data_IF_565021508506
#
_entry.id   IF_565021508506
#
_cell.length_a   1.000
_cell.length_b   1.000
_cell.length_c   1.000
_cell.angle_alpha   90.00
_cell.angle_beta   90.00
_cell.angle_gamma   90.00
#
_symmetry.space_group_name_H-M   'P 1'
#
loop_
_entity.id
_entity.type
_entity.pdbx_description
1 polymer ?
#
# COMPACT_ATOMS: atom_id res chain seq x y z
N UNK A 1 -5.14 3.61 20.50
CA UNK A 1 -4.63 4.46 19.52
C UNK A 1 -3.54 3.69 19.37
N UNK A 2 -3.20 3.11 17.79
CA UNK A 2 -1.90 2.60 17.44
C UNK A 2 -1.47 3.53 16.54
N UNK A 3 0.02 3.04 16.53
CA UNK A 3 1.10 4.16 16.01
C UNK A 3 1.94 3.49 15.01
N UNK A 4 1.75 3.85 13.77
CA UNK A 4 2.44 3.37 12.24
C UNK A 4 3.33 4.76 11.87
N UNK A 5 4.21 3.88 10.88
CA UNK A 5 5.06 5.36 10.27
C UNK A 5 4.59 4.64 8.76
N UNK A 6 4.63 5.41 8.10
CA UNK A 6 5.42 5.49 6.19
C UNK A 6 7.06 5.12 6.14
N UNK A 7 7.45 4.11 5.77
CA UNK A 7 8.61 3.56 5.39
C UNK A 7 9.02 3.71 4.27
N UNK A 8 10.28 4.28 3.73
CA UNK A 8 10.90 4.18 2.56
C UNK A 8 11.27 3.12 2.13
N UNK A 9 11.17 2.39 0.99
CA UNK A 9 11.60 1.52 0.04
C UNK A 9 13.11 2.12 -0.08
N UNK A 10 14.44 1.51 0.31
CA UNK A 10 15.82 1.72 0.04
C UNK A 10 16.05 1.05 -1.23
N UNK A 11 17.14 1.20 -2.55
CA UNK A 11 17.89 -0.01 -2.80
C UNK A 11 18.24 -0.90 -2.46
N UNK A 12 18.20 -2.22 -2.86
CA UNK A 12 18.73 -3.52 -2.30
C UNK A 12 17.35 -3.88 -1.52
N UNK A 13 16.19 -3.64 -1.52
CA UNK A 13 15.41 -3.79 -0.48
C UNK A 13 14.95 -3.75 0.88
N UNK A 14 16.01 -3.23 1.02
CA UNK A 14 16.08 -1.99 2.61
C UNK A 14 15.24 -0.88 3.36
N UNK A 15 14.72 -1.03 4.36
CA UNK A 15 13.61 -0.02 5.06
C UNK A 15 14.54 0.84 5.44
N UNK A 16 14.36 2.33 5.12
CA UNK A 16 14.60 3.52 5.29
C UNK A 16 14.69 4.07 6.72
N UNK A 17 13.97 2.95 7.82
CA UNK A 17 13.82 3.06 9.13
C UNK A 17 14.93 2.24 9.79
N UNK A 18 15.22 2.12 10.81
CA UNK A 18 16.41 1.25 11.63
C UNK A 18 15.54 0.35 12.50
N UNK A 19 15.89 -1.16 12.84
CA UNK A 19 15.16 -1.83 13.96
C UNK A 19 15.02 -1.28 14.75
N UNK A 20 15.51 0.00 15.80
CA UNK A 20 15.71 0.16 16.96
C UNK A 20 14.14 0.67 16.69
N UNK A 21 13.69 1.38 15.58
CA UNK A 21 12.44 2.41 15.88
C UNK A 21 11.37 1.35 15.09
N UNK A 22 11.46 0.49 14.23
CA UNK A 22 10.12 -0.17 13.86
C UNK A 22 10.06 -1.08 15.27
N UNK A 23 10.45 -1.37 16.28
CA UNK A 23 9.99 -2.10 16.80
C UNK A 23 9.11 -1.24 17.95
N UNK A 24 9.18 -0.18 17.95
CA UNK A 24 8.75 0.71 18.57
C UNK A 24 7.25 1.15 17.52
N UNK A 25 6.43 0.59 16.80
CA UNK A 25 6.05 0.91 15.45
C UNK A 25 4.53 -0.54 16.48
N UNK A 26 3.45 -0.09 16.20
CA UNK A 26 2.35 -0.94 16.23
C UNK A 26 2.35 -2.03 14.87
N UNK A 27 2.42 -0.92 13.38
CA UNK A 27 2.61 -1.16 12.21
C UNK A 27 3.65 -0.43 10.98
N UNK A 28 4.16 -0.96 10.14
CA UNK A 28 4.86 -0.22 9.16
C UNK A 28 3.94 -0.37 8.00
N UNK A 29 3.72 0.89 7.07
CA UNK A 29 3.57 0.67 5.30
C UNK A 29 4.68 1.24 5.48
N UNK A 30 5.01 0.63 3.90
CA UNK A 30 5.88 0.94 3.03
C UNK A 30 6.08 1.43 1.46
N UNK A 31 6.14 2.25 1.16
CA UNK A 31 5.74 3.27 0.06
C UNK A 31 7.57 3.10 -0.50
N UNK A 32 7.43 3.11 -2.18
CA UNK A 32 8.49 3.24 -3.18
C UNK A 32 8.18 4.86 -3.70
N UNK A 33 9.26 5.79 -2.83
CA UNK A 33 9.41 7.35 -3.72
C UNK A 33 10.35 7.30 -4.72
N UNK A 34 10.19 8.41 -5.42
CA UNK A 34 11.34 8.77 -6.04
C UNK A 34 12.15 9.92 -5.23
N UNK A 35 11.44 10.27 -3.92
CA UNK A 35 12.39 11.33 -3.46
C UNK A 35 13.59 10.68 -3.13
N UNK A 36 13.55 9.13 -2.23
CA UNK A 36 14.11 8.64 -1.76
C UNK A 36 14.61 7.11 -2.80
N UNK A 37 14.07 6.75 -3.73
CA UNK A 37 14.44 5.89 -4.48
C UNK A 37 14.67 5.80 -5.47
N UNK A 38 15.70 5.83 -6.73
CA UNK A 38 16.04 5.81 -7.99
C UNK A 38 15.18 4.87 -8.51
N UNK A 39 14.41 5.15 -9.87
CA UNK A 39 13.52 4.15 -10.46
C UNK A 39 14.87 3.26 -11.26
N UNK A 40 14.76 1.91 -11.05
CA UNK A 40 15.57 0.64 -11.10
C UNK A 40 14.77 0.09 -12.43
N UNK A 41 13.33 -0.03 -12.64
CA UNK A 41 12.60 -0.28 -13.34
C UNK A 41 11.67 -1.42 -12.71
N UNK A 42 10.84 -1.85 -13.43
CA UNK A 42 9.47 -2.28 -13.15
C UNK A 42 9.92 -3.57 -12.23
N UNK A 43 11.18 -4.64 -12.71
CA UNK A 43 11.34 -5.52 -11.85
C UNK A 43 12.38 -5.63 -10.67
N UNK A 44 13.07 -4.82 -10.94
CA UNK A 44 13.75 -4.09 -9.78
C UNK A 44 12.72 -3.48 -8.55
N UNK A 45 12.35 -2.97 -8.60
CA UNK A 45 11.24 -1.81 -7.91
C UNK A 45 10.34 -2.82 -7.52
N UNK A 46 10.07 -4.12 -8.18
CA UNK A 46 9.34 -4.84 -7.22
C UNK A 46 10.09 -5.72 -6.26
N UNK A 47 11.00 -5.79 -6.79
CA UNK A 47 11.80 -6.74 -6.07
C UNK A 47 12.10 -6.46 -4.38
N UNK A 48 12.59 -5.33 -4.72
CA UNK A 48 13.21 -4.39 -3.82
C UNK A 48 11.61 -3.91 -2.73
N UNK A 49 10.78 -4.05 -3.26
CA UNK A 49 9.09 -3.51 -2.62
C UNK A 49 8.89 -5.14 -1.81
N UNK A 50 9.11 -5.90 -2.47
CA UNK A 50 8.73 -7.50 -2.11
C UNK A 50 9.73 -7.49 -0.49
N UNK A 51 10.91 -7.29 -0.95
CA UNK A 51 12.16 -7.36 -0.06
C UNK A 51 11.59 -6.89 1.40
N UNK A 52 11.32 -5.46 1.14
CA UNK A 52 10.69 -4.53 2.15
C UNK A 52 9.39 -5.18 3.14
N UNK A 53 8.59 -5.98 2.36
CA UNK A 53 7.35 -6.44 3.08
C UNK A 53 7.69 -7.58 4.02
N UNK A 54 8.44 -8.28 3.40
CA UNK A 54 8.90 -9.86 4.81
C UNK A 54 9.00 -8.94 5.76
N UNK A 55 9.73 -7.83 6.48
CA UNK A 55 9.51 -7.53 7.68
C UNK A 55 8.05 -7.69 8.33
N UNK A 56 8.52 -8.31 9.73
CA UNK A 56 7.14 -8.75 10.33
C UNK A 56 6.10 -7.23 10.88
N UNK A 57 7.26 -5.79 11.19
CA UNK A 57 6.60 -4.88 11.43
C UNK A 57 5.94 -4.08 10.31
N UNK A 58 5.87 -4.75 8.88
CA UNK A 58 5.44 -4.11 7.37
C UNK A 58 4.28 -4.39 7.21
N UNK A 59 2.87 -4.18 7.30
CA UNK A 59 1.47 -4.58 7.12
C UNK A 59 1.05 -4.07 6.17
N UNK A 60 1.22 -3.00 5.49
CA UNK A 60 0.92 -2.00 4.49
C UNK A 60 1.96 -1.67 3.72
N UNK A 61 1.40 -2.14 2.16
CA UNK A 61 1.98 -1.06 0.90
C UNK A 61 1.43 0.34 1.00
N UNK A 62 2.04 1.21 0.68
CA UNK A 62 1.45 2.94 0.31
C UNK A 62 1.59 2.62 -1.24
N UNK A 63 -0.12 3.43 -1.26
CA UNK A 63 -0.20 3.92 -2.89
C UNK A 63 0.73 2.98 -4.21
N UNK A 64 0.80 1.72 -4.33
CA UNK A 64 1.60 0.90 -5.39
C UNK A 64 0.56 1.13 -6.93
N UNK A 65 0.60 2.68 -7.14
CA UNK A 65 -0.08 2.95 -8.25
C UNK A 65 0.47 3.83 -9.63
N UNK A 66 1.65 4.04 -9.12
CA UNK A 66 2.23 5.43 -9.73
C UNK A 66 3.47 4.78 -11.02
N UNK A 67 3.42 4.94 -11.82
CA UNK A 67 4.10 4.44 -13.19
C UNK A 67 5.41 4.90 -13.70
N UNK A 68 5.77 6.21 -12.49
CA UNK A 68 7.08 6.51 -12.17
C UNK A 68 8.01 6.09 -11.70
N UNK A 69 7.34 5.11 -10.62
CA UNK A 69 8.08 3.21 -10.12
C UNK A 69 7.07 2.16 -10.46
N UNK A 70 7.08 2.04 -11.82
CA UNK A 70 6.18 0.99 -12.16
C UNK A 70 6.77 -0.11 -11.30
N UNK A 71 5.73 -1.25 -11.00
CA UNK A 71 5.36 -2.42 -10.59
C UNK A 71 5.07 -3.32 -11.23
N UNK A 72 5.34 -4.60 -11.45
CA UNK A 72 5.09 -5.65 -11.28
C UNK A 72 3.43 -6.46 -10.46
N UNK A 73 2.22 -5.79 -11.48
CA UNK A 73 1.22 -6.08 -10.06
C UNK A 73 0.78 -7.82 -9.16
N UNK A 74 1.18 -8.78 -10.31
CA UNK A 74 0.64 -10.00 -10.69
C UNK A 74 2.39 -10.87 -8.91
N UNK A 75 3.15 -10.31 -9.04
CA UNK A 75 4.65 -10.45 -8.32
C UNK A 75 3.93 -9.94 -7.40
N UNK A 76 3.60 -8.59 -7.31
CA UNK A 76 3.33 -8.36 -6.01
C UNK A 76 1.90 -8.40 -5.29
N UNK A 77 1.23 -8.93 -5.87
CA UNK A 77 0.01 -9.59 -5.18
C UNK A 77 0.14 -10.53 -4.40
N UNK A 78 0.93 -11.41 -5.18
CA UNK A 78 1.66 -12.66 -4.31
C UNK A 78 2.25 -12.84 -3.39
N UNK A 79 3.18 -11.77 -3.28
CA UNK A 79 4.36 -11.39 -2.34
C UNK A 79 3.47 -11.14 -1.01
N UNK A 80 1.93 -10.13 -0.82
CA UNK A 80 1.27 -9.45 -0.71
C UNK A 80 0.50 -10.69 0.39
N UNK A 81 -0.07 -11.62 -0.29
CA UNK A 81 -0.59 -12.90 0.10
C UNK A 81 0.39 -13.88 1.03
N UNK A 82 1.54 -14.07 0.49
CA UNK A 82 2.71 -15.07 1.25
C UNK A 82 3.15 -14.37 2.80
N UNK A 83 3.06 -13.21 2.69
CA UNK A 83 3.60 -11.73 3.56
C UNK A 83 2.81 -11.68 4.60
N UNK A 84 1.23 -11.35 3.91
CA UNK A 84 -0.14 -11.36 5.13
C UNK A 84 0.49 -9.82 5.28
N UNK A 85 0.75 -9.09 4.28
CA UNK A 85 0.43 -7.56 3.69
C UNK A 85 -0.72 -6.88 2.69
N UNK A 86 -1.71 -5.95 3.25
CA UNK A 86 -2.06 -5.48 2.46
C UNK A 86 -1.65 -4.50 2.03
N UNK A 87 -3.05 -4.35 0.30
CA UNK A 87 -1.93 -3.32 -0.44
C UNK A 87 -3.07 -1.94 -0.43
N UNK A 88 -2.80 -0.66 -0.14
CA UNK A 88 -3.31 0.40 -0.68
C UNK A 88 -4.35 0.66 -1.34
N UNK A 89 -5.48 1.13 -1.36
CA UNK A 89 -6.31 2.35 -2.75
C UNK A 89 -6.43 3.85 -1.87
N UNK A 90 -5.60 4.30 -2.49
CA UNK A 90 -5.31 5.98 -1.67
C UNK A 90 -6.02 6.54 -2.72
N UNK A 91 -6.66 7.76 -1.66
CA UNK A 91 -7.42 8.46 -1.76
C UNK A 91 -7.04 9.41 -2.61
N UNK A 92 -5.86 10.07 -2.01
CA UNK A 92 -4.97 11.19 -2.29
C UNK A 92 -4.76 11.16 -3.66
N UNK A 93 -4.63 9.85 -4.65
CA UNK A 93 -4.27 9.39 -5.88
C UNK A 93 -5.46 10.09 -6.92
N UNK A 94 -6.43 10.32 -6.77
CA UNK A 94 -7.82 10.20 -7.47
C UNK A 94 -7.87 11.77 -7.46
N UNK A 95 -7.11 12.38 -6.38
CA UNK A 95 -7.17 14.25 -6.11
C UNK A 95 -5.91 14.73 -6.71
N UNK A 96 -5.22 14.38 -6.99
CA UNK A 96 -3.53 15.06 -7.60
C UNK A 96 -4.34 15.52 -9.16
N UNK A 97 -3.44 16.56 -9.85
CA UNK A 97 -3.38 16.92 -10.81
C UNK A 97 -3.26 16.20 -11.71
N UNK A 98 -3.25 16.03 -13.26
CA UNK A 98 -3.42 15.51 -14.09
C UNK A 98 -1.64 15.10 -14.04
N UNK A 99 -0.66 14.15 -14.63
CA UNK A 99 0.75 13.31 -14.51
C UNK A 99 0.85 13.58 -13.24
N UNK A 100 0.52 13.94 -12.14
CA UNK A 100 1.27 13.81 -10.56
C UNK A 100 1.54 12.24 -10.46
N UNK A 101 0.23 11.58 -10.82
CA UNK A 101 1.00 10.13 -10.88
C UNK A 101 0.48 9.81 -12.00
N UNK A 102 1.24 8.62 -12.93
CA UNK A 102 1.04 7.83 -13.97
C UNK A 102 0.34 6.86 -13.46
N UNK A 103 -0.96 6.72 -14.84
CA UNK A 103 -1.64 5.70 -14.77
C UNK A 103 -1.98 4.81 -13.68
N UNK A 104 -2.18 5.62 -12.86
CA UNK A 104 -2.95 4.98 -11.40
C UNK A 104 -4.27 4.10 -11.06
N UNK A 105 -5.20 5.07 -12.07
CA UNK A 105 -6.57 4.01 -12.10
C UNK A 105 -6.44 3.01 -13.30
N UNK A 106 -5.51 2.81 -14.26
CA UNK A 106 -5.34 1.73 -14.86
C UNK A 106 -4.43 0.44 -13.62
N UNK A 107 -3.71 0.93 -12.96
CA UNK A 107 -2.84 0.10 -12.26
C UNK A 107 -4.07 -0.28 -11.08
N UNK A 108 -4.27 0.57 -9.96
CA UNK A 108 -5.59 0.24 -9.69
C UNK A 108 -6.29 -0.81 -10.05
N UNK A 109 -7.10 -1.21 -10.94
CA UNK A 109 -7.76 -1.77 -11.83
C UNK A 109 -6.85 -3.12 -11.60
N UNK A 110 -5.68 -3.26 -12.25
CA UNK A 110 -4.69 -4.30 -12.33
C UNK A 110 -4.79 -4.81 -11.16
N UNK A 111 -4.16 -4.03 -10.02
CA UNK A 111 -3.94 -4.88 -8.47
C UNK A 111 -5.49 -5.68 -8.12
N UNK A 112 -6.66 -4.61 -7.92
CA UNK A 112 -7.97 -4.72 -7.35
C UNK A 112 -8.44 -6.18 -7.97
N UNK A 113 -8.07 -6.29 -9.39
CA UNK A 113 -8.72 -7.72 -10.06
C UNK A 113 -7.98 -8.75 -9.55
N UNK A 114 -6.66 -8.45 -9.50
CA UNK A 114 -5.40 -9.44 -8.94
C UNK A 114 -6.10 -9.75 -7.39
N UNK A 115 -6.20 -8.74 -6.45
CA UNK A 115 -6.16 -9.20 -5.16
C UNK A 115 -7.79 -9.93 -4.76
N UNK A 116 -8.58 -9.44 -6.09
CA UNK A 116 -10.02 -10.21 -5.72
C UNK A 116 -9.74 -11.56 -5.97
N UNK A 117 -8.99 -11.74 -7.01
CA UNK A 117 -8.38 -13.57 -7.57
C UNK A 117 -8.03 -14.10 -6.30
N UNK A 118 -6.79 -13.76 -5.68
CA UNK A 118 -6.02 -14.32 -5.16
C UNK A 118 -6.35 -13.79 -3.23
N UNK A 119 -7.59 -13.20 -3.24
CA UNK A 119 -8.30 -13.15 -2.19
C UNK A 119 -7.43 -12.04 -1.54
N UNK A 120 -6.39 -11.10 -1.49
CA UNK A 120 -5.85 -10.52 -0.68
C UNK A 120 -6.46 -8.80 -0.50
N UNK A 121 -5.99 -9.01 0.61
CA UNK A 121 -6.85 -7.47 1.19
C UNK A 121 -6.19 -6.05 0.90
N UNK A 122 -7.10 -5.08 1.09
CA UNK A 122 -6.77 -3.54 0.08
C UNK A 122 -7.10 -2.66 1.95
N UNK A 123 -6.71 -1.76 2.03
CA UNK A 123 -6.83 -0.92 3.13
C UNK A 123 -6.91 0.23 2.10
N UNK A 124 -7.85 1.40 2.64
CA UNK A 124 -7.99 2.10 1.97
C UNK A 124 -8.21 3.81 2.71
N UNK A 125 -7.07 4.97 2.32
CA UNK A 125 -6.93 5.94 3.21
C UNK A 125 -6.78 7.03 2.51
N UNK A 126 -6.59 8.25 3.53
CA UNK A 126 -6.40 9.59 2.72
C UNK A 126 -5.80 9.87 2.40
N UNK A 127 -4.23 9.62 3.23
CA UNK A 127 -3.20 10.06 2.70
C UNK A 127 -3.22 11.68 2.34
N UNK A 128 -3.38 11.70 3.89
CA UNK A 128 -4.02 13.05 4.43
C UNK A 128 -2.65 14.09 4.94
N UNK A 129 -1.94 15.50 4.40
CA UNK A 129 -1.04 16.07 4.88
C UNK A 129 -1.63 17.30 5.20
N UNK A 130 -2.79 17.66 4.99
CA UNK A 130 -3.52 18.62 6.29
C UNK A 130 -4.77 17.75 7.00
N UNK A 131 -4.86 18.55 8.28
CA UNK A 131 -6.04 18.11 9.05
C UNK A 131 -7.76 18.05 8.14
N UNK A 132 -7.66 18.93 7.44
CA UNK A 132 -9.10 18.84 6.66
C UNK A 132 -8.95 17.77 5.91
N UNK A 133 -7.94 17.39 5.05
CA UNK A 133 -8.51 15.86 4.51
C UNK A 133 -7.84 14.47 4.89
N UNK A 134 -8.12 14.58 6.51
CA UNK A 134 -8.24 13.17 7.03
C UNK A 134 -9.41 12.46 7.66
N UNK A 135 -9.74 11.49 6.30
CA UNK A 135 -11.18 10.62 6.69
C UNK A 135 -11.52 10.95 5.46
N UNK A 136 -10.95 11.90 4.76
CA UNK A 136 -11.92 11.72 2.86
C UNK A 136 -11.64 10.74 2.42
N UNK A 137 -12.45 9.75 2.17
CA UNK A 137 -12.40 8.68 1.06
C UNK A 137 -13.23 8.41 0.40
N UNK A 138 -13.89 9.59 -0.23
CA UNK A 138 -14.96 9.61 -1.68
C UNK A 138 -14.76 9.08 -2.69
N UNK A 139 -13.41 9.67 -3.07
CA UNK A 139 -13.09 9.19 -4.87
C UNK A 139 -12.47 7.39 -4.74
N UNK A 140 -11.85 7.15 -3.45
CA UNK A 140 -11.53 5.75 -3.84
C UNK A 140 -12.62 4.87 -3.40
N UNK A 141 -13.42 4.75 -2.57
CA UNK A 141 -15.05 4.34 -2.38
C UNK A 141 -15.42 4.27 -3.66
N UNK A 142 -15.94 5.19 -3.84
CA UNK A 142 -16.49 5.65 -5.71
C UNK A 142 -15.70 4.55 -6.43
N UNK A 143 -14.57 4.83 -6.71
CA UNK A 143 -13.60 3.62 -7.53
C UNK A 143 -13.73 2.23 -7.48
N UNK A 144 -13.81 1.53 -5.56
CA UNK A 144 -14.28 0.09 -5.19
C UNK A 144 -15.74 -0.24 -6.00
N UNK A 145 -16.20 0.51 -5.78
CA UNK A 145 -17.70 0.35 -6.15
C UNK A 145 -17.92 0.37 -7.78
N UNK A 146 -17.18 1.02 -8.05
CA UNK A 146 -17.30 1.12 -9.92
C UNK A 146 -16.40 -0.49 -10.39
N UNK A 147 -15.29 -0.77 -9.64
CA UNK A 147 -15.01 -2.26 -9.77
C UNK A 147 -15.45 -3.54 -9.56
N UNK A 148 -17.04 -3.38 -8.45
CA UNK A 148 -17.83 -4.36 -8.00
C UNK A 148 -16.65 -5.16 -6.81
N UNK A 149 -15.69 -4.10 -5.93
CA UNK A 149 -14.53 -5.13 -5.13
C UNK A 149 -15.38 -5.12 -4.36
N UNK A 150 -15.21 -6.62 -3.69
CA UNK A 150 -15.81 -6.99 -2.50
C UNK A 150 -15.40 -6.49 -1.13
N UNK A 151 -16.19 -5.79 -0.16
CA UNK A 151 -16.07 -5.07 0.71
C UNK A 151 -15.32 -6.45 1.63
N UNK A 152 -15.99 -7.33 1.69
CA UNK A 152 -15.00 -8.28 2.72
C UNK A 152 -13.32 -8.60 2.60
N UNK A 153 -12.92 -7.62 1.64
CA UNK A 153 -11.45 -7.69 0.99
C UNK A 153 -11.43 -6.27 1.70
N UNK A 154 -12.05 -5.11 2.27
CA UNK A 154 -11.38 -3.58 2.65
C UNK A 154 -11.37 -3.95 4.12
N UNK A 155 -10.33 -3.49 5.03
CA UNK A 155 -9.87 -4.48 5.82
C UNK A 155 -10.58 -2.93 6.90
N UNK A 156 -10.45 -1.94 6.59
CA UNK A 156 -10.69 -0.59 7.54
C UNK A 156 -12.16 -0.13 7.08
N UNK A 157 -13.37 -1.23 6.68
CA UNK A 157 -15.04 -0.96 6.43
C UNK A 157 -15.18 -1.31 8.45
N UNK A 158 -13.95 -2.29 8.87
CA UNK A 158 -14.11 -2.09 10.77
C UNK A 158 -12.98 -2.01 11.23
N UNK A 159 -12.48 -1.31 12.04
CA UNK A 159 -11.64 -0.92 13.16
C UNK A 159 -10.91 -2.21 13.64
N UNK A 160 -12.29 -3.51 13.78
CA UNK A 160 -11.28 -4.50 14.70
C UNK A 160 -11.00 -5.81 13.54
N UNK A 161 -11.31 -5.59 12.23
CA UNK A 161 -10.72 -6.36 11.10
C UNK A 161 -9.38 -5.76 11.18
N UNK A 162 -8.97 -4.18 11.01
CA UNK A 162 -7.58 -3.87 11.21
C UNK A 162 -7.01 -3.93 12.28
N UNK A 163 -7.12 -3.88 13.28
CA UNK A 163 -6.76 -4.60 14.77
C UNK A 163 -6.13 -6.00 14.58
N UNK A 164 -7.34 -6.82 14.14
CA UNK A 164 -6.92 -8.64 13.92
C UNK A 164 -5.89 -8.69 13.02
N UNK A 165 -5.97 -8.05 11.83
CA UNK A 165 -4.57 -7.97 10.70
C UNK A 165 -3.21 -7.65 11.09
N UNK A 166 -2.87 -6.41 11.73
CA UNK A 166 -1.89 -6.11 12.63
C UNK A 166 -1.56 -7.25 13.67
N UNK A 167 -2.55 -7.61 14.17
CA UNK A 167 -1.76 -8.31 15.05
C UNK A 167 -1.90 -10.04 14.77
N UNK A 168 -2.22 -10.35 13.45
CA UNK A 168 -1.11 -11.93 12.87
C UNK A 168 0.20 -11.79 11.79
N UNK A 169 0.62 -10.53 11.95
CA UNK A 169 1.70 -10.60 11.49
C UNK A 169 2.63 -10.32 12.77
N UNK A 170 2.49 -10.60 13.89
CA UNK A 170 3.59 -10.91 14.55
C UNK A 170 3.61 -12.61 15.09
#
# INVERSE_FOLDING_TARGET
MMFGSEINVLAGGRLSLEEEWLGKLDYGIVGIHNTCYENAGREENTDNLIGCMRHPKIHFVSHPDDDHMPLNYERLVHAAKENGVALEVNNSSFLKPEGFRLNYRENYRTMLALCRQYEVPVIVDSDAHDPSAVGILDEARQFLQEQDFPEKLILNVDIDRVKQFIAKGV
#
